data_IF_253977795106
#
_entry.id   IF_253977795106
#
_cell.length_a   1.000
_cell.length_b   1.000
_cell.length_c   1.000
_cell.angle_alpha   90.00
_cell.angle_beta   90.00
_cell.angle_gamma   90.00
#
_symmetry.space_group_name_H-M   'P 1'
#
loop_
_entity.id
_entity.type
_entity.pdbx_description
1 polymer ?
#
# COMPACT_ATOMS: atom_id res chain seq x y z
N UNK A 1 -3.20 6.51 -17.89
CA UNK A 1 -3.33 6.72 -16.27
C UNK A 1 -3.47 7.90 -15.63
N UNK A 2 -3.25 8.91 -16.32
CA UNK A 2 -3.15 10.25 -15.39
C UNK A 2 -4.28 11.32 -15.31
N UNK A 3 -5.15 10.95 -16.26
CA UNK A 3 -6.12 12.51 -16.64
C UNK A 3 -7.49 11.76 -16.56
N UNK A 4 -8.06 10.71 -15.86
CA UNK A 4 -9.65 9.99 -15.66
C UNK A 4 -8.88 9.21 -14.73
N UNK A 5 -8.59 9.10 -13.83
CA UNK A 5 -8.61 8.16 -12.95
C UNK A 5 -8.84 9.08 -11.40
N UNK A 6 -9.38 8.05 -10.40
CA UNK A 6 -9.92 8.86 -8.99
C UNK A 6 -9.28 8.31 -8.25
N UNK A 7 -8.35 8.57 -7.35
CA UNK A 7 -7.83 8.44 -5.75
C UNK A 7 -8.57 8.54 -4.60
N UNK A 8 -8.79 7.52 -3.96
CA UNK A 8 -9.64 7.46 -2.66
C UNK A 8 -8.53 7.17 -1.51
N UNK A 9 -8.16 8.57 -0.54
CA UNK A 9 -7.44 8.36 0.35
C UNK A 9 -8.02 8.55 1.93
N UNK A 10 -6.88 8.43 2.49
CA UNK A 10 -7.58 9.26 4.31
C UNK A 10 -7.16 10.59 3.60
N UNK A 11 -7.68 11.48 4.88
CA UNK A 11 -7.66 12.74 5.05
C UNK A 11 -6.27 13.61 5.33
N UNK A 12 -5.26 13.11 4.48
CA UNK A 12 -3.64 13.30 4.95
C UNK A 12 -3.32 14.78 4.20
N UNK A 13 -2.57 15.57 4.99
CA UNK A 13 -2.53 16.74 4.61
C UNK A 13 -1.91 16.55 3.24
N UNK A 14 -0.93 15.53 3.20
CA UNK A 14 0.13 15.59 2.24
C UNK A 14 -0.30 15.03 0.35
N UNK A 15 -1.59 14.46 1.02
CA UNK A 15 -2.05 13.92 -0.43
C UNK A 15 -3.00 15.29 -1.04
N UNK A 16 -3.06 15.96 -0.57
CA UNK A 16 -3.88 17.24 -0.50
C UNK A 16 -2.53 18.32 -1.61
N UNK A 17 -1.43 18.39 -1.46
CA UNK A 17 -0.20 18.30 -2.21
C UNK A 17 0.10 18.36 -3.75
N UNK A 18 -0.30 16.72 -3.66
CA UNK A 18 0.16 15.69 -4.16
C UNK A 18 -0.86 15.45 -5.70
N UNK A 19 -2.11 15.16 -5.09
CA UNK A 19 -3.16 14.73 -6.27
C UNK A 19 -3.92 16.25 -6.46
N UNK A 20 -3.92 16.28 -7.59
CA UNK A 20 -4.89 17.21 -7.73
C UNK A 20 -6.75 16.99 -7.08
N UNK A 21 -7.35 18.27 -7.50
CA UNK A 21 -8.96 18.38 -6.41
C UNK A 21 -9.34 17.85 -6.92
N UNK A 22 -9.39 17.40 -8.63
CA UNK A 22 -10.45 17.06 -9.25
C UNK A 22 -10.23 15.41 -9.10
N UNK A 23 -9.32 14.96 -8.66
CA UNK A 23 -9.10 13.32 -9.00
C UNK A 23 -8.95 12.94 -7.58
N UNK A 24 -8.76 13.86 -6.28
CA UNK A 24 -8.72 13.11 -4.81
C UNK A 24 -10.66 13.41 -4.52
N UNK A 25 -10.52 11.80 -3.77
CA UNK A 25 -11.87 11.39 -3.06
C UNK A 25 -11.21 11.04 -1.58
N UNK A 26 -11.80 12.06 -0.97
CA UNK A 26 -11.12 11.51 1.05
C UNK A 26 -11.90 10.63 1.18
N UNK A 27 -12.08 9.65 1.26
CA UNK A 27 -12.81 8.61 2.15
C UNK A 27 -13.38 8.72 3.66
N UNK A 28 -14.48 8.92 3.83
CA UNK A 28 -15.13 9.02 5.30
C UNK A 28 -14.83 7.79 5.77
N UNK A 29 -14.21 8.16 7.09
CA UNK A 29 -13.94 7.06 8.01
C UNK A 29 -15.69 5.95 8.62
N UNK A 30 -14.85 4.78 7.99
CA UNK A 30 -15.94 4.12 7.91
C UNK A 30 -16.87 3.28 6.29
N UNK A 31 -16.76 3.98 5.30
CA UNK A 31 -16.93 4.11 4.27
C UNK A 31 -16.35 2.52 3.68
N UNK A 32 -15.48 2.10 3.85
CA UNK A 32 -14.66 0.79 3.78
C UNK A 32 -13.68 0.83 2.29
N UNK A 33 -13.72 2.36 1.71
CA UNK A 33 -13.35 2.54 0.84
C UNK A 33 -11.65 2.33 0.51
N UNK A 34 -11.10 2.42 2.00
CA UNK A 34 -9.39 1.80 2.23
C UNK A 34 -9.00 0.47 2.37
N UNK A 35 -10.09 -0.09 2.94
CA UNK A 35 -9.99 -1.52 3.46
C UNK A 35 -9.59 -2.19 2.09
N UNK A 36 -9.57 -2.19 1.07
CA UNK A 36 -9.25 -3.14 0.01
C UNK A 36 -7.87 -2.37 -0.17
N UNK A 37 -6.91 -1.38 0.39
CA UNK A 37 -5.73 -1.33 -0.12
C UNK A 37 -5.32 -1.91 1.30
N UNK A 38 -5.86 -1.96 2.79
CA UNK A 38 -5.70 -2.16 3.95
C UNK A 38 -5.18 -3.53 4.19
N UNK A 39 -6.10 -4.37 3.37
CA UNK A 39 -6.63 -5.93 3.14
C UNK A 39 -4.93 -6.47 2.48
N UNK A 40 -5.00 -5.68 1.34
CA UNK A 40 -3.80 -5.61 0.58
C UNK A 40 -2.37 -5.88 0.94
N UNK A 41 -1.87 -4.51 1.61
CA UNK A 41 -1.36 -4.64 2.15
C UNK A 41 -1.01 -5.63 3.30
N UNK A 42 -2.56 -5.84 4.09
CA UNK A 42 -2.27 -7.34 4.94
C UNK A 42 -1.62 -8.42 4.78
N UNK A 43 -2.43 -8.90 3.66
CA UNK A 43 -2.19 -9.78 2.88
C UNK A 43 -0.55 -10.05 2.55
N UNK A 44 0.26 -8.74 2.16
CA UNK A 44 1.66 -8.69 1.93
C UNK A 44 2.69 -8.80 3.00
N UNK A 45 1.89 -8.54 3.55
CA UNK A 45 2.82 -8.57 5.47
C UNK A 45 2.69 -10.05 5.71
N UNK A 46 1.79 -10.58 5.68
CA UNK A 46 1.32 -12.09 6.41
C UNK A 46 2.14 -13.08 5.45
N UNK A 47 2.48 -13.02 3.95
CA UNK A 47 2.82 -13.42 2.86
C UNK A 47 3.93 -13.55 2.50
N UNK A 48 4.47 -12.26 2.35
CA UNK A 48 5.99 -11.86 2.18
C UNK A 48 6.53 -10.71 3.70
N UNK A 49 6.53 -11.37 4.56
CA UNK A 49 7.06 -10.72 5.90
C UNK A 49 8.27 -10.06 5.92
N UNK A 50 9.00 -10.60 5.08
CA UNK A 50 10.38 -10.37 4.82
C UNK A 50 10.55 -9.44 4.24
N UNK A 51 9.79 -8.35 3.96
CA UNK A 51 10.19 -7.28 2.65
C UNK A 51 9.67 -6.29 3.27
N UNK A 52 8.75 -6.44 4.91
CA UNK A 52 8.64 -5.50 5.99
C UNK A 52 8.88 -5.53 7.31
N UNK A 53 10.28 -5.88 7.15
CA UNK A 53 11.36 -5.69 8.60
C UNK A 53 12.61 -5.37 7.77
N UNK A 54 12.91 -4.24 8.00
CA UNK A 54 14.23 -3.60 7.74
C UNK A 54 15.78 -4.47 8.76
N UNK A 55 15.10 -5.28 9.84
CA UNK A 55 15.58 -5.49 11.08
C UNK A 55 15.99 -6.57 11.10
N UNK A 56 15.82 -7.38 9.82
CA UNK A 56 15.59 -9.34 10.06
C UNK A 56 17.38 -9.28 9.35
N UNK A 57 18.09 -9.74 9.79
CA UNK A 57 19.38 -9.87 9.00
C UNK A 57 18.96 -11.51 8.34
N UNK A 58 18.31 -11.18 7.24
CA UNK A 58 18.31 -12.37 5.72
C UNK A 58 19.48 -12.03 4.99
N UNK A 59 19.75 -13.45 5.06
CA UNK A 59 21.02 -13.30 3.42
C UNK A 59 19.92 -12.69 2.15
N UNK A 60 20.69 -11.46 1.61
CA UNK A 60 20.06 -10.89 0.49
C UNK A 60 20.21 -11.56 -1.16
N UNK A 61 20.62 -12.99 -0.83
CA UNK A 61 20.43 -14.17 -1.89
C UNK A 61 19.31 -13.68 -2.67
N UNK A 62 19.70 -14.50 -3.68
CA UNK A 62 17.85 -14.80 -4.48
C UNK A 62 17.32 -15.91 -4.55
N UNK A 63 17.95 -16.62 -4.55
CA UNK A 63 17.54 -18.58 -4.02
C UNK A 63 16.47 -18.07 -3.08
N UNK A 64 17.09 -17.89 -1.78
CA UNK A 64 15.88 -18.02 -0.63
C UNK A 64 15.40 -16.54 -0.79
N UNK A 65 15.00 -15.60 -1.52
CA UNK A 65 14.12 -14.64 -1.55
C UNK A 65 12.84 -15.53 -2.52
N UNK A 66 13.28 -16.11 -3.49
CA UNK A 66 12.00 -17.74 -4.16
C UNK A 66 12.03 -18.20 -3.60
N UNK A 67 12.67 -18.64 -2.74
CA UNK A 67 12.34 -20.02 -2.03
C UNK A 67 10.99 -19.52 -0.85
N UNK A 68 11.31 -18.50 -0.36
CA UNK A 68 10.01 -18.19 0.55
C UNK A 68 8.88 -17.27 -0.10
N UNK A 69 8.71 -17.08 -1.12
CA UNK A 69 7.46 -16.82 -1.49
C UNK A 69 6.80 -18.05 -2.10
N UNK A 70 5.88 -18.80 -1.33
CA UNK A 70 4.98 -19.57 -1.62
C UNK A 70 3.66 -19.10 -2.23
#
# INVERSE_FOLDING_TARGET
>A
YKKNSVFYTDDWDAYKSVIPKNQHVVADKGSGYTNIIERFNCTLRQRVSRLVLSALSFSKTIENHIGTIK
#
